data_IF_049127016542
#
_entry.id   IF_049127016542
#
_cell.length_a   1.000
_cell.length_b   1.000
_cell.length_c   1.000
_cell.angle_alpha   90.00
_cell.angle_beta   90.00
_cell.angle_gamma   90.00
#
_symmetry.space_group_name_H-M   'P 1'
#
loop_
_entity.id
_entity.type
_entity.pdbx_description
1 polymer ?
#
# COMPACT_ATOMS: atom_id res chain seq x y z
N UNK A 1 -17.88 -7.68 -11.23
CA UNK A 1 -17.00 -7.94 -10.87
C UNK A 1 -15.52 -7.30 -11.79
N UNK A 2 -14.93 -6.48 -11.26
CA UNK A 2 -13.68 -5.94 -12.02
C UNK A 2 -12.49 -6.41 -12.37
N UNK A 3 -12.18 -6.31 -13.67
CA UNK A 3 -11.13 -7.49 -14.11
C UNK A 3 -9.78 -6.60 -14.04
N UNK A 4 -8.89 -7.69 -13.34
CA UNK A 4 -7.71 -7.14 -13.34
C UNK A 4 -6.45 -8.26 -14.51
N UNK A 5 -5.47 -7.25 -14.51
CA UNK A 5 -4.30 -8.02 -15.16
C UNK A 5 -3.21 -7.66 -14.18
N UNK A 6 -2.72 -8.74 -13.93
CA UNK A 6 -1.17 -8.30 -13.27
C UNK A 6 -0.25 -8.41 -14.18
N UNK A 7 0.55 -7.86 -14.29
CA UNK A 7 1.66 -7.45 -15.05
C UNK A 7 3.03 -7.46 -14.27
N UNK A 8 4.11 -7.16 -15.61
CA UNK A 8 5.35 -6.77 -14.63
C UNK A 8 6.13 -6.65 -16.50
N UNK A 9 7.29 -5.89 -16.42
CA UNK A 9 7.69 -5.48 -17.64
C UNK A 9 9.47 -5.65 -17.54
N UNK A 10 10.42 -6.03 -18.47
CA UNK A 10 11.60 -5.80 -18.37
C UNK A 10 12.18 -5.14 -19.88
N UNK A 11 13.49 -4.57 -18.97
CA UNK A 11 13.21 -2.86 -19.69
C UNK A 11 14.49 -2.85 -19.67
N UNK A 12 15.24 -2.56 -20.78
CA UNK A 12 17.02 -1.87 -21.01
C UNK A 12 16.84 -0.83 -20.69
N UNK A 13 18.44 -0.54 -20.51
CA UNK A 13 19.26 0.71 -20.14
C UNK A 13 18.47 1.78 -21.01
N UNK A 14 18.20 1.80 -21.76
CA UNK A 14 17.41 3.08 -22.70
C UNK A 14 16.28 3.07 -22.98
N UNK A 15 15.25 2.05 -21.88
CA UNK A 15 13.90 2.46 -21.98
C UNK A 15 13.08 1.38 -22.86
N UNK A 16 13.86 0.60 -23.66
CA UNK A 16 13.19 -0.36 -24.30
C UNK A 16 12.38 -1.48 -23.50
N UNK A 17 11.28 -1.87 -23.71
CA UNK A 17 10.42 -3.00 -23.42
C UNK A 17 11.28 -4.30 -23.97
N UNK A 18 11.97 -4.91 -23.50
CA UNK A 18 12.79 -6.25 -23.90
C UNK A 18 11.88 -7.55 -23.92
N UNK A 19 11.05 -7.68 -22.72
CA UNK A 19 9.55 -8.36 -22.36
C UNK A 19 8.34 -8.29 -21.46
N UNK A 20 7.76 -9.06 -21.19
CA UNK A 20 6.42 -8.67 -20.84
C UNK A 20 5.70 -10.03 -20.22
N UNK A 21 5.33 -9.82 -19.44
CA UNK A 21 4.89 -10.30 -18.43
C UNK A 21 3.50 -10.58 -18.11
N UNK A 22 2.29 -11.31 -18.34
CA UNK A 22 0.73 -10.97 -17.75
C UNK A 22 -0.13 -11.67 -17.58
N UNK A 23 -0.77 -11.89 -16.30
CA UNK A 23 -1.66 -12.64 -16.22
C UNK A 23 -3.46 -12.11 -15.78
N UNK A 24 -4.55 -12.70 -16.73
CA UNK A 24 -5.54 -12.31 -15.85
C UNK A 24 -6.47 -13.82 -16.13
N UNK A 25 -7.17 -13.40 -14.88
CA UNK A 25 -7.88 -15.15 -14.57
C UNK A 25 -6.56 -16.15 -14.98
N UNK A 26 -6.87 -17.28 -15.85
CA UNK A 26 -6.26 -18.27 -16.24
C UNK A 26 -5.96 -18.03 -17.48
N UNK A 27 -6.23 -16.72 -18.07
CA UNK A 27 -4.73 -16.33 -19.10
C UNK A 27 -3.75 -15.98 -18.89
N UNK A 28 -2.43 -15.90 -19.32
CA UNK A 28 -0.76 -15.76 -19.61
C UNK A 28 -0.29 -15.10 -20.65
N UNK A 29 0.23 -14.07 -20.50
CA UNK A 29 0.80 -13.43 -21.84
C UNK A 29 2.48 -13.50 -21.54
N UNK A 30 3.39 -13.84 -22.28
CA UNK A 30 4.89 -13.76 -22.17
C UNK A 30 5.09 -13.49 -23.14
N UNK A 31 5.69 -12.53 -23.74
CA UNK A 31 6.53 -12.31 -25.30
C UNK A 31 6.72 -10.47 -25.11
N UNK A 32 7.93 -9.88 -25.78
CA UNK A 32 8.36 -8.73 -26.08
C UNK A 32 6.94 -7.67 -27.28
N UNK A 33 5.91 -8.48 -27.37
CA UNK A 33 5.09 -7.56 -28.17
C UNK A 33 4.13 -7.00 -27.64
N UNK A 34 4.40 -5.66 -27.58
CA UNK A 34 3.76 -4.69 -26.43
C UNK A 34 2.00 -4.51 -27.42
N UNK A 35 2.28 -4.39 -28.90
CA UNK A 35 0.50 -4.19 -29.17
C UNK A 35 -0.39 -5.73 -29.39
N UNK A 36 0.44 -6.61 -28.86
CA UNK A 36 -0.38 -8.29 -28.67
C UNK A 36 -1.01 -8.00 -27.21
N UNK A 37 0.40 -7.33 -26.28
CA UNK A 37 -0.02 -7.01 -24.96
C UNK A 37 -1.40 -6.23 -24.67
N UNK A 38 -1.24 -5.32 -25.17
CA UNK A 38 -2.15 -4.05 -25.49
C UNK A 38 -3.66 -4.88 -25.63
N UNK A 39 -3.67 -5.57 -26.73
CA UNK A 39 -4.67 -6.64 -26.72
C UNK A 39 -5.39 -7.31 -25.63
N UNK A 40 -4.39 -8.01 -25.18
CA UNK A 40 -4.37 -9.31 -24.59
C UNK A 40 -5.64 -8.34 -22.96
N UNK A 41 -4.72 -7.02 -22.57
CA UNK A 41 -5.30 -6.38 -21.56
C UNK A 41 -6.83 -5.34 -21.66
N UNK A 42 -6.78 -5.39 -23.06
CA UNK A 42 -8.08 -4.46 -23.54
C UNK A 42 -9.29 -4.77 -23.12
N UNK A 43 -10.07 -5.75 -22.20
CA UNK A 43 -10.94 -5.92 -21.83
C UNK A 43 -10.97 -5.63 -20.27
N UNK A 44 -9.80 -5.48 -19.00
CA UNK A 44 -9.74 -5.64 -18.13
C UNK A 44 -9.77 -3.95 -17.97
N UNK A 45 -10.50 -3.27 -16.63
CA UNK A 45 -10.56 -2.65 -15.75
C UNK A 45 -9.26 -1.79 -14.98
N UNK A 46 -8.44 -2.66 -14.53
CA UNK A 46 -7.49 -2.26 -13.91
C UNK A 46 -5.61 -3.33 -14.18
N UNK A 47 -4.87 -2.35 -13.75
CA UNK A 47 -3.59 -3.43 -14.26
C UNK A 47 -3.10 -3.01 -12.65
N UNK A 48 -2.72 -4.25 -12.56
CA UNK A 48 -1.51 -4.41 -10.93
C UNK A 48 -0.41 -5.12 -11.03
N UNK A 49 0.49 -4.33 -10.69
CA UNK A 49 2.07 -5.14 -10.35
C UNK A 49 2.71 -4.83 -9.04
N UNK A 50 3.92 -4.78 -9.29
CA UNK A 50 4.63 -4.54 -7.95
C UNK A 50 5.63 -3.50 -8.44
N UNK A 51 5.57 -2.16 -7.62
CA UNK A 51 6.14 -0.89 -8.04
C UNK A 51 5.69 -0.40 -9.70
N UNK A 52 4.32 -0.55 -10.44
CA UNK A 52 3.96 -0.38 -11.26
C UNK A 52 3.90 0.75 -12.08
N UNK A 53 3.12 2.11 -10.60
CA UNK A 53 3.30 2.77 -10.84
C UNK A 53 4.19 3.94 -11.41
N UNK A 54 6.03 3.72 -10.46
CA UNK A 54 6.80 4.12 -11.00
C UNK A 54 7.93 3.32 -12.18
N UNK A 55 7.21 2.16 -12.32
CA UNK A 55 8.31 1.28 -12.97
C UNK A 55 7.72 1.61 -14.72
N UNK A 56 6.63 0.47 -14.58
CA UNK A 56 6.23 -0.52 -15.60
C UNK A 56 5.50 0.34 -16.60
N UNK A 57 4.43 1.25 -16.12
CA UNK A 57 2.93 2.01 -16.57
C UNK A 57 3.61 3.20 -17.29
N UNK A 58 4.93 3.60 -17.19
CA UNK A 58 5.74 4.70 -17.62
C UNK A 58 5.96 4.82 -19.34
N UNK A 59 6.25 2.93 -19.04
CA UNK A 59 6.86 2.48 -20.75
C UNK A 59 5.63 1.89 -21.29
N UNK A 60 4.45 1.26 -21.04
CA UNK A 60 3.58 1.21 -21.70
C UNK A 60 2.61 1.98 -21.66
N UNK A 61 2.08 3.77 -21.30
CA UNK A 61 1.19 4.45 -21.33
C UNK A 61 0.65 4.95 -22.86
N UNK A 62 2.17 4.77 -23.64
CA UNK A 62 2.32 5.21 -25.26
C UNK A 62 1.64 4.47 -25.99
N UNK A 63 1.21 2.99 -25.27
CA UNK A 63 0.73 1.52 -26.57
C UNK A 63 -0.93 1.42 -25.89
N UNK A 64 -1.00 1.91 -24.98
CA UNK A 64 -2.60 1.80 -23.84
C UNK A 64 -3.19 2.62 -24.82
N UNK A 65 -4.71 1.85 -25.33
CA UNK A 65 -6.37 2.11 -25.62
C UNK A 65 -7.14 2.82 -24.70
N UNK A 66 -6.56 2.81 -23.45
CA UNK A 66 -7.40 3.60 -22.85
C UNK A 66 -6.73 3.41 -21.27
N UNK A 67 -7.04 4.59 -20.81
CA UNK A 67 -6.82 4.62 -18.97
C UNK A 67 -7.17 3.22 -18.46
N UNK A 68 -6.39 2.47 -17.70
CA UNK A 68 -6.58 2.27 -16.85
C UNK A 68 -6.45 2.56 -15.25
N UNK A 69 -7.51 1.76 -14.18
CA UNK A 69 -7.17 1.50 -12.46
C UNK A 69 -5.53 1.39 -12.35
N UNK A 70 -4.69 1.85 -11.77
CA UNK A 70 -3.13 1.39 -11.42
C UNK A 70 -3.54 0.96 -9.79
N UNK A 71 -2.71 -0.55 -9.48
CA UNK A 71 -2.98 -0.75 -8.48
C UNK A 71 -1.97 -1.22 -8.16
N UNK A 72 -0.95 -0.80 -7.47
CA UNK A 72 0.64 -0.52 -7.03
C UNK A 72 0.91 -1.68 -5.49
N UNK A 73 0.90 -3.18 -5.64
CA UNK A 73 1.07 -3.98 -4.65
C UNK A 73 2.52 -3.63 -3.26
N UNK A 74 3.07 -2.91 -3.87
CA UNK A 74 4.36 -1.92 -2.98
C UNK A 74 4.11 -0.85 -2.50
N UNK A 75 2.65 -0.46 -2.46
CA UNK A 75 2.23 0.35 -1.79
C UNK A 75 1.46 0.09 -0.34
N UNK A 76 1.05 -0.66 -0.52
CA UNK A 76 -0.15 -1.05 0.42
C UNK A 76 1.00 -2.20 1.41
N UNK A 77 2.14 -3.16 0.74
CA UNK A 77 2.71 -4.15 1.43
C UNK A 77 2.64 -3.61 2.72
N UNK A 78 3.67 -2.42 2.79
CA UNK A 78 4.05 -1.95 4.57
C UNK A 78 2.84 -1.71 5.11
N UNK A 79 1.81 -1.18 4.67
CA UNK A 79 0.84 -1.24 5.31
C UNK A 79 -0.03 -2.16 6.15
N UNK A 80 -0.20 -3.45 5.32
CA UNK A 80 -0.65 -4.30 5.91
C UNK A 80 0.16 -5.75 6.46
N UNK A 81 1.38 -5.31 5.97
CA UNK A 81 2.25 -6.20 6.78
C UNK A 81 3.52 -5.77 7.09
N UNK A 82 3.10 -4.47 8.36
CA UNK A 82 4.51 -3.80 9.25
C UNK A 82 5.43 -4.30 9.41
N UNK A 83 5.52 -5.83 10.05
CA UNK A 83 6.87 -6.34 10.51
C UNK A 83 7.66 -6.64 9.68
N UNK A 84 7.55 -6.82 8.05
CA UNK A 84 7.88 -6.91 7.06
C UNK A 84 9.03 -5.64 6.91
N UNK A 85 10.78 -5.84 6.93
CA UNK A 85 11.69 -5.05 6.71
C UNK A 85 11.60 -5.13 5.49
N UNK A 86 11.47 -6.14 4.45
CA UNK A 86 11.67 -5.50 2.94
C UNK A 86 9.98 -6.11 1.90
N UNK A 87 9.82 -5.32 1.32
CA UNK A 87 8.48 -5.07 0.57
C UNK A 87 8.65 -5.41 -0.85
N UNK A 88 10.30 -6.05 -1.22
CA UNK A 88 10.54 -6.36 -2.71
C UNK A 88 9.44 -8.01 -3.34
N UNK A 89 9.31 -8.47 -4.00
CA UNK A 89 8.67 -9.93 -4.56
C UNK A 89 9.86 -10.64 -4.32
N UNK A 90 10.10 -11.41 -3.85
CA UNK A 90 10.58 -12.48 -3.21
C UNK A 90 11.38 -13.35 -4.85
N UNK A 91 12.65 -12.88 -5.04
CA UNK A 91 13.18 -13.59 -6.28
C UNK A 91 13.46 -14.44 -5.34
N UNK A 92 12.94 -16.09 -6.56
CA UNK A 92 13.45 -17.32 -6.22
C UNK A 92 14.54 -17.39 -6.40
N UNK A 93 15.31 -18.44 -5.11
CA UNK A 93 17.08 -18.74 -4.99
C UNK A 93 17.41 -18.91 -6.71
N UNK A 94 18.40 -18.39 -6.61
CA UNK A 94 19.29 -17.99 -7.79
C UNK A 94 20.17 -19.07 -8.48
N UNK A 95 19.95 -20.09 -7.41
CA UNK A 95 20.44 -21.42 -7.81
C UNK A 95 20.29 -22.20 -9.00
N UNK A 96 19.54 -21.60 -10.00
CA UNK A 96 19.07 -22.34 -11.06
C UNK A 96 19.03 -21.71 -11.91
N UNK A 97 19.49 -21.24 -12.89
CA UNK A 97 19.74 -20.35 -14.44
C UNK A 97 18.35 -20.48 -15.04
N UNK A 98 18.55 -19.48 -15.88
CA UNK A 98 17.60 -18.61 -17.22
C UNK A 98 16.56 -18.45 -16.38
N UNK A 99 15.77 -18.30 -15.29
CA UNK A 99 14.55 -17.63 -14.65
C UNK A 99 14.83 -16.00 -14.16
N UNK A 100 16.17 -15.90 -13.99
CA UNK A 100 16.24 -14.15 -13.81
C UNK A 100 15.77 -13.30 -14.91
N UNK A 101 14.75 -12.96 -14.10
CA UNK A 101 13.92 -11.95 -15.33
C UNK A 101 13.38 -12.23 -16.03
N UNK A 102 11.72 -12.94 -15.60
CA UNK A 102 11.28 -13.61 -16.26
C UNK A 102 9.51 -12.91 -15.97
N UNK A 103 9.18 -11.85 -16.54
CA UNK A 103 8.65 -10.94 -16.15
C UNK A 103 6.38 -11.89 -15.80
N UNK A 104 6.82 -13.02 -16.65
CA UNK A 104 5.34 -13.93 -16.49
C UNK A 104 5.60 -14.12 -14.72
N UNK A 105 6.58 -14.86 -14.47
CA UNK A 105 6.70 -14.87 -12.62
C UNK A 105 6.39 -14.12 -12.00
N UNK A 106 7.18 -12.81 -12.04
CA UNK A 106 7.14 -11.68 -11.17
C UNK A 106 5.56 -11.04 -11.17
N UNK A 107 4.83 -11.13 -12.35
CA UNK A 107 3.50 -10.95 -12.82
C UNK A 107 2.66 -12.11 -11.90
N UNK A 108 2.81 -13.37 -11.69
CA UNK A 108 2.22 -14.38 -10.57
C UNK A 108 2.22 -13.53 -9.87
N UNK A 109 4.14 -13.53 -8.83
CA UNK A 109 4.14 -13.05 -7.78
C UNK A 109 3.51 -11.99 -6.97
N UNK A 110 2.93 -10.54 -8.12
CA UNK A 110 2.48 -9.69 -7.83
C UNK A 110 0.71 -10.10 -7.68
N UNK A 111 0.51 -11.24 -8.49
CA UNK A 111 -1.26 -11.66 -8.23
C UNK A 111 -0.93 -12.28 -6.41
N UNK A 112 -0.30 -13.09 -6.54
CA UNK A 112 -0.33 -13.92 -5.17
C UNK A 112 0.00 -12.42 -4.13
N UNK A 113 0.82 -11.74 -4.42
CA UNK A 113 0.73 -10.70 -3.24
C UNK A 113 -0.35 -9.81 -3.07
N UNK A 114 -1.22 -9.37 -3.94
CA UNK A 114 -2.34 -8.56 -4.34
C UNK A 114 -3.32 -9.40 -3.79
N UNK A 115 -3.17 -10.42 -4.00
CA UNK A 115 -4.48 -11.36 -3.17
C UNK A 115 -4.33 -11.88 -1.58
N UNK A 116 -2.91 -11.84 -0.62
CA UNK A 116 -2.62 -11.38 0.37
C UNK A 116 -3.23 -10.46 0.87
N UNK A 117 -2.71 -8.91 0.11
CA UNK A 117 -3.17 -7.92 0.85
C UNK A 117 -4.68 -7.37 0.81
N UNK A 118 -5.12 -7.98 -0.39
CA UNK A 118 -6.75 -8.30 0.08
C UNK A 118 -7.48 -8.88 1.38
N UNK A 119 -6.92 -9.70 1.05
CA UNK A 119 -7.23 -10.84 2.37
C UNK A 119 -6.82 -9.78 4.00
N UNK A 120 -5.34 -9.75 3.94
CA UNK A 120 -5.27 -9.08 5.45
C UNK A 120 -5.99 -7.57 5.29
N UNK A 121 -6.31 -6.91 4.35
CA UNK A 121 -6.96 -5.27 4.34
C UNK A 121 -8.88 -6.17 4.67
N UNK A 122 -9.09 -7.36 4.55
CA UNK A 122 -10.30 -7.65 5.58
C UNK A 122 -10.45 -8.11 6.19
N UNK A 123 -9.12 -8.62 7.01
CA UNK A 123 -9.00 -9.10 8.31
C UNK A 123 -8.51 -8.05 9.90
N UNK A 124 -8.52 -6.90 8.92
CA UNK A 124 -8.60 -5.77 9.74
C UNK A 124 -9.51 -5.63 10.57
N UNK A 125 -9.63 -5.04 11.50
CA UNK A 125 -11.07 -4.36 12.05
C UNK A 125 -11.85 -3.43 11.68
N UNK A 126 -12.98 -2.99 11.22
CA UNK A 126 -13.74 -2.43 10.33
C UNK A 126 -13.37 -0.56 10.67
N UNK A 127 -12.81 -0.35 11.00
CA UNK A 127 -12.52 1.04 12.16
C UNK A 127 -11.05 0.90 11.45
N UNK A 128 -10.22 0.10 11.17
CA UNK A 128 -9.01 0.34 10.29
C UNK A 128 -9.50 0.57 9.20
N UNK A 129 -10.27 -0.89 8.66
CA UNK A 129 -10.43 -0.42 7.07
C UNK A 129 -11.15 0.57 6.92
N UNK A 130 -11.66 1.76 7.48
CA UNK A 130 -12.30 3.19 7.22
C UNK A 130 -11.18 4.13 7.40
N UNK A 131 -10.63 3.97 8.63
CA UNK A 131 -9.25 4.62 8.52
C UNK A 131 -8.32 4.54 7.23
N UNK A 132 -8.15 3.80 6.77
CA UNK A 132 -7.15 3.61 5.95
C UNK A 132 -7.99 4.23 4.51
N UNK A 133 -8.93 3.73 4.20
CA UNK A 133 -9.93 4.29 3.39
C UNK A 133 -9.99 6.25 3.36
N UNK A 134 -10.26 6.55 4.49
CA UNK A 134 -10.19 7.86 4.63
C UNK A 134 -8.68 8.78 4.74
N UNK A 135 -8.32 8.12 4.92
CA UNK A 135 -6.21 8.55 4.77
C UNK A 135 -6.03 8.49 2.86
N UNK A 136 -6.28 7.58 2.26
CA UNK A 136 -5.91 6.87 1.24
C UNK A 136 -6.60 6.73 -0.13
N UNK A 137 -7.64 6.80 0.68
CA UNK A 137 -8.84 6.54 -1.02
C UNK A 137 -9.01 7.40 -1.60
N UNK A 138 -8.41 8.51 -1.28
CA UNK A 138 -8.26 10.22 -2.06
C UNK A 138 -7.15 10.42 -3.40
N UNK A 139 -6.15 9.16 -2.66
CA UNK A 139 -4.63 9.61 -3.54
C UNK A 139 -4.82 8.71 -4.34
N UNK A 140 -4.23 8.96 -5.96
CA UNK A 140 -3.98 7.78 -7.12
C UNK A 140 -3.49 6.85 -6.78
N UNK A 141 -2.23 6.60 -5.46
CA UNK A 141 -1.06 5.41 -5.73
C UNK A 141 -2.27 4.72 -4.78
N UNK A 142 -3.24 4.60 -3.99
CA UNK A 142 -3.91 3.88 -3.34
C UNK A 142 -5.24 4.24 -3.99
N UNK A 143 -6.02 4.74 -4.15
CA UNK A 143 -7.23 4.33 -4.77
C UNK A 143 -7.53 3.47 -5.37
N UNK A 144 -7.01 3.02 -6.56
CA UNK A 144 -7.09 1.75 -7.09
C UNK A 144 -7.24 0.42 -6.69
N UNK A 145 -6.32 0.39 -5.17
CA UNK A 145 -6.43 -0.93 -4.46
C UNK A 145 -8.36 -0.90 -4.19
N UNK A 146 -8.94 0.08 -3.17
CA UNK A 146 -9.86 0.05 -3.25
C UNK A 146 -11.05 0.01 -4.02
N UNK A 147 -10.85 0.79 -4.53
CA UNK A 147 -11.66 0.58 -5.83
C UNK A 147 -11.61 -0.76 -6.69
N UNK A 148 -10.09 -1.52 -6.92
CA UNK A 148 -10.30 -2.72 -7.27
C UNK A 148 -11.42 -4.36 -6.06
N UNK A 149 -11.42 -3.75 -5.14
CA UNK A 149 -12.10 -4.90 -4.19
C UNK A 149 -12.98 -4.38 -3.77
N UNK A 150 -13.87 -3.28 -4.52
CA UNK A 150 -15.00 -2.55 -4.58
C UNK A 150 -15.61 -2.12 -3.04
N UNK A 151 -14.43 -1.43 -2.48
CA UNK A 151 -15.10 -1.14 -0.60
C UNK A 151 -15.50 0.03 -0.75
N UNK A 152 -17.08 -0.53 0.05
CA UNK A 152 -17.96 0.42 0.64
C UNK A 152 -17.26 1.54 2.13
N UNK A 153 -16.79 2.39 1.86
CA UNK A 153 -16.98 2.85 3.56
C UNK A 153 -18.43 2.83 4.09
N UNK A 154 -17.71 2.53 5.28
CA UNK A 154 -19.06 2.36 6.60
C UNK A 154 -19.55 3.61 6.69
N UNK A 155 -21.11 3.80 6.32
CA UNK A 155 -22.03 4.71 6.57
C UNK A 155 -22.34 5.06 8.24
N UNK A 156 -22.01 5.63 8.97
CA UNK A 156 -22.67 4.87 10.29
C UNK A 156 -24.25 6.30 9.85
N UNK A 157 -25.38 5.40 10.15
CA UNK A 157 -26.41 6.06 10.52
C UNK A 157 -26.16 7.80 10.71
N UNK A 158 -27.36 8.43 9.93
CA UNK A 158 -27.14 9.46 10.19
C UNK A 158 -27.35 10.47 11.84
N UNK A 159 -27.71 9.78 12.59
CA UNK A 159 -28.34 9.87 13.84
C UNK A 159 -26.29 9.90 14.89
N UNK A 160 -25.69 9.00 13.98
CA UNK A 160 -24.43 9.10 15.06
C UNK A 160 -23.51 10.37 14.77
N UNK A 161 -22.69 10.72 15.27
CA UNK A 161 -22.07 12.11 15.21
C UNK A 161 -20.57 11.42 14.31
N UNK A 162 -20.39 12.10 12.95
CA UNK A 162 -19.69 11.71 12.00
C UNK A 162 -18.10 11.46 12.49
N UNK A 163 -17.67 11.02 13.00
CA UNK A 163 -16.27 10.57 13.52
C UNK A 163 -14.93 11.55 12.94
N UNK A 164 -14.66 12.83 12.73
CA UNK A 164 -13.66 13.00 11.94
C UNK A 164 -12.02 11.75 11.52
N UNK A 165 -11.70 12.18 10.69
CA UNK A 165 -10.21 10.80 10.42
C UNK A 165 -9.28 11.30 11.24
N UNK A 166 -9.18 12.60 12.07
CA UNK A 166 -8.07 12.63 12.90
C UNK A 166 -8.50 12.15 14.31
N UNK A 167 -9.59 12.01 14.87
CA UNK A 167 -10.48 11.79 15.84
C UNK A 167 -10.68 9.74 15.55
N UNK A 168 -10.76 9.26 14.63
CA UNK A 168 -10.50 7.85 14.47
C UNK A 168 -8.95 7.79 14.31
N UNK A 169 -8.35 8.35 14.31
CA UNK A 169 -7.01 7.64 13.95
C UNK A 169 -6.15 7.66 15.68
N UNK A 170 -7.19 9.00 16.64
CA UNK A 170 -6.76 9.25 18.00
C UNK A 170 -7.56 7.99 18.58
N UNK A 171 -8.65 7.35 18.51
CA UNK A 171 -8.57 6.40 18.89
C UNK A 171 -8.16 4.69 18.79
N UNK A 172 -8.06 4.75 17.36
CA UNK A 172 -7.10 3.65 17.03
C UNK A 172 -5.89 3.66 17.56
N UNK A 173 -5.21 4.79 18.05
CA UNK A 173 -4.09 4.75 18.67
C UNK A 173 -3.76 5.22 19.69
N UNK A 174 -5.49 5.08 20.27
CA UNK A 174 -5.24 5.05 22.05
C UNK A 174 -4.35 4.07 23.16
N UNK A 175 -3.45 5.24 23.65
CA UNK A 175 -2.77 4.78 24.98
C UNK A 175 -1.29 4.03 24.48
N UNK A 176 -1.03 4.18 22.57
CA UNK A 176 -0.37 3.80 22.11
C UNK A 176 0.49 5.59 21.42
N UNK A 177 0.25 6.45 21.80
CA UNK A 177 0.77 7.55 21.30
C UNK A 177 -0.07 8.80 22.23
N UNK A 178 0.79 9.88 22.60
CA UNK A 178 -0.17 10.71 23.44
C UNK A 178 -1.46 11.26 23.26
N UNK A 179 -1.99 11.42 24.19
CA UNK A 179 -3.76 11.86 24.08
C UNK A 179 -3.95 13.48 23.29
N UNK A 180 -2.79 14.33 23.81
CA UNK A 180 -2.62 15.98 23.64
C UNK A 180 -1.86 15.46 22.58
N UNK A 181 -1.30 14.46 21.50
CA UNK A 181 -0.77 14.66 20.10
C UNK A 181 -1.66 15.62 19.40
N UNK A 182 -0.99 16.58 18.39
CA UNK A 182 -2.02 17.50 17.55
C UNK A 182 -1.67 16.63 16.43
N UNK A 183 -2.92 15.33 16.53
CA UNK A 183 -3.44 14.20 15.46
C UNK A 183 -4.37 15.20 14.24
N UNK A 184 -4.96 16.27 14.44
CA UNK A 184 -5.36 17.21 13.63
C UNK A 184 -4.28 17.48 12.62
N UNK A 185 -3.65 18.14 13.15
CA UNK A 185 -2.69 18.77 11.96
C UNK A 185 -2.23 18.01 11.17
N UNK A 186 -1.84 17.01 12.16
CA UNK A 186 -1.00 15.56 11.04
C UNK A 186 -1.87 14.76 10.04
N UNK A 187 -3.07 14.87 10.17
CA UNK A 187 -3.90 14.47 8.82
C UNK A 187 -3.99 15.30 8.22
N UNK A 188 -4.14 16.56 8.19
CA UNK A 188 -5.06 17.40 7.37
C UNK A 188 -3.25 17.65 6.43
N UNK A 189 -1.81 17.33 7.12
CA UNK A 189 -0.58 17.96 6.53
C UNK A 189 -0.03 16.63 6.01
N UNK A 190 -0.62 15.69 6.21
CA UNK A 190 0.03 13.98 6.35
C UNK A 190 -0.26 13.07 6.18
N UNK A 191 -1.46 12.64 5.25
CA UNK A 191 -2.15 11.81 5.39
C UNK A 191 -1.45 10.34 4.81
N UNK A 192 -0.90 10.26 3.71
CA UNK A 192 -0.29 8.92 4.03
C UNK A 192 0.95 8.57 4.82
N UNK A 193 1.64 9.36 5.43
CA UNK A 193 2.53 9.70 6.23
C UNK A 193 1.92 8.75 7.48
N UNK A 194 0.59 9.88 7.66
CA UNK A 194 -0.20 9.02 9.14
C UNK A 194 -0.74 7.55 8.88
N UNK A 195 -1.53 7.05 7.98
CA UNK A 195 -1.39 5.58 7.39
C UNK A 195 0.02 4.87 7.98
N UNK A 196 0.97 5.14 7.41
CA UNK A 196 2.34 4.12 7.64
C UNK A 196 2.61 4.28 9.03
N UNK A 197 2.56 5.13 9.51
CA UNK A 197 2.85 5.84 10.98
C UNK A 197 1.87 4.77 11.89
N UNK A 198 0.37 4.88 11.85
CA UNK A 198 -0.69 3.82 12.34
C UNK A 198 -0.89 2.53 12.23
N UNK A 199 0.39 1.76 10.65
CA UNK A 199 0.39 0.56 10.95
C UNK A 199 1.12 0.12 11.53
N UNK A 200 2.81 1.08 11.30
CA UNK A 200 4.06 0.88 12.37
C UNK A 200 3.71 1.47 13.99
N UNK A 201 3.02 1.85 14.20
CA UNK A 201 2.64 1.72 15.67
C UNK A 201 1.77 0.97 16.47
N UNK A 202 0.95 0.34 15.60
CA UNK A 202 -0.33 -0.49 15.88
C UNK A 202 0.49 -2.26 15.41
N UNK A 203 1.70 -2.19 14.93
CA UNK A 203 2.27 -3.39 15.23
C UNK A 203 2.65 -3.39 16.14
N UNK A 204 3.15 -2.73 17.06
CA UNK A 204 3.34 -3.10 18.39
C UNK A 204 5.06 -3.83 18.98
N UNK A 205 5.49 -3.66 17.58
CA UNK A 205 7.27 -4.04 18.07
C UNK A 205 7.70 -2.63 17.37
N UNK A 206 8.41 -3.02 18.70
CA UNK A 206 9.60 -2.02 19.77
C UNK A 206 10.72 -1.98 18.32
N UNK A 207 10.71 -3.45 17.60
CA UNK A 207 11.71 -3.69 16.65
C UNK A 207 10.91 -2.88 14.95
N UNK A 208 9.79 -2.99 14.80
CA UNK A 208 9.49 -2.52 13.60
C UNK A 208 9.72 -1.16 13.12
N UNK A 209 10.56 -2.01 11.79
CA UNK A 209 11.47 -1.14 11.80
C UNK A 209 10.90 -0.23 9.88
N UNK A 210 10.86 1.40 9.61
CA UNK A 210 10.18 1.91 8.65
C UNK A 210 11.47 1.38 7.42
N UNK A 211 10.26 0.75 6.70
CA UNK A 211 10.83 -0.12 5.46
C UNK A 211 11.91 0.78 4.46
N UNK A 212 12.73 0.57 4.49
CA UNK A 212 13.41 1.26 3.48
C UNK A 212 12.42 2.02 2.00
N UNK A 213 11.78 1.33 1.64
CA UNK A 213 11.13 2.26 0.64
C UNK A 213 10.16 3.46 0.95
N UNK A 214 9.69 3.10 2.14
CA UNK A 214 8.67 4.19 2.31
C UNK A 214 9.55 5.17 2.95
N UNK A 215 10.78 5.13 3.78
CA UNK A 215 11.68 6.12 3.65
C UNK A 215 12.08 6.81 3.07
N UNK A 216 11.97 6.46 1.37
CA UNK A 216 12.67 7.22 0.50
C UNK A 216 11.56 8.01 -0.26
N UNK A 217 10.50 7.20 -0.49
CA UNK A 217 8.93 7.75 -0.92
C UNK A 217 8.16 8.88 0.27
N UNK A 218 8.36 8.53 1.66
CA UNK A 218 7.53 9.07 2.06
C UNK A 218 8.26 9.59 3.36
N UNK A 219 9.55 10.43 3.52
CA UNK A 219 10.46 10.94 4.60
C UNK A 219 9.87 11.19 5.54
N UNK A 220 9.06 12.11 5.53
CA UNK A 220 8.31 12.43 7.17
C UNK A 220 7.71 11.77 7.77
N UNK A 221 7.78 10.36 7.11
CA UNK A 221 6.88 9.37 8.18
C UNK A 221 7.85 9.24 9.42
N UNK A 222 9.53 8.44 9.39
CA UNK A 222 10.10 9.01 10.53
C UNK A 222 10.28 9.76 11.46
N UNK A 223 10.28 11.25 10.90
CA UNK A 223 9.82 12.54 11.84
C UNK A 223 8.63 12.05 12.95
N UNK A 224 7.09 11.47 12.07
CA UNK A 224 6.32 11.61 12.19
C UNK A 224 6.16 10.70 13.07
N UNK A 225 6.69 9.52 13.02
CA UNK A 225 6.92 8.64 14.22
C UNK A 225 7.82 9.17 15.38
N UNK A 226 8.58 9.47 15.10
CA UNK A 226 9.97 10.04 16.44
C UNK A 226 8.70 11.22 17.34
N UNK A 227 8.36 11.87 16.60
CA UNK A 227 7.69 12.94 17.19
C UNK A 227 6.28 12.32 18.09
N UNK A 228 5.66 11.37 17.52
CA UNK A 228 4.44 10.74 18.18
C UNK A 228 5.13 9.94 18.94
N UNK A 229 6.19 9.10 19.23
CA UNK A 229 6.67 7.78 20.34
C UNK A 229 7.14 9.03 21.16
N UNK A 230 7.95 9.88 21.13
CA UNK A 230 8.77 10.83 22.04
C UNK A 230 8.10 11.68 22.94
N UNK A 231 6.82 12.03 22.45
CA UNK A 231 5.85 13.01 22.79
C UNK A 231 5.36 12.51 24.28
N UNK A 232 5.16 13.57 25.05
CA UNK A 232 5.28 13.63 26.83
C UNK A 232 4.52 14.44 27.52
N UNK A 233 3.40 14.78 27.52
CA UNK A 233 2.63 15.77 28.49
C UNK A 233 2.33 16.09 29.64
N UNK A 234 3.21 15.06 30.62
CA UNK A 234 3.25 15.62 31.88
C UNK A 234 2.06 14.91 32.56
N UNK A 235 0.72 14.60 31.79
CA UNK A 235 -0.68 14.21 32.28
C UNK A 235 -0.34 13.01 33.05
N UNK A 236 -0.78 12.92 34.38
CA UNK A 236 -0.99 11.03 35.12
C UNK A 236 -1.88 10.72 34.03
N UNK A 237 -2.84 11.33 33.72
CA UNK A 237 -4.34 10.75 33.31
C UNK A 237 -3.98 10.19 31.46
N UNK A 238 -2.97 10.70 31.10
CA UNK A 238 -2.55 10.14 29.83
C UNK A 238 -2.57 8.75 29.56
N UNK A 239 -2.79 8.17 29.28
CA UNK A 239 -2.51 6.32 29.22
C UNK A 239 -1.51 6.09 28.56
N UNK A 240 -0.85 6.89 27.99
CA UNK A 240 0.51 6.87 27.01
C UNK A 240 1.99 6.85 27.96
N UNK A 241 1.22 8.76 28.30
CA UNK A 241 2.62 9.17 29.24
C UNK A 241 2.69 8.50 30.62
N UNK A 242 1.96 8.05 30.96
CA UNK A 242 1.51 7.62 32.66
C UNK A 242 2.61 6.28 32.67
N UNK A 243 2.85 5.52 31.80
CA UNK A 243 3.10 4.56 31.22
C UNK A 243 5.09 4.77 31.51
N UNK A 244 5.46 6.21 30.65
CA UNK A 244 6.42 6.37 30.71
C UNK A 244 6.98 6.96 31.72
N UNK A 245 6.15 7.47 32.81
CA UNK A 245 7.16 7.83 34.36
C UNK A 245 7.07 6.90 34.79
N UNK A 246 6.51 6.13 34.74
CA UNK A 246 6.54 4.46 35.53
C UNK A 246 7.73 3.50 35.21
N UNK A 247 8.29 3.59 34.22
CA UNK A 247 9.24 3.00 33.86
C UNK A 247 11.06 3.63 33.85
#
# INVERSE_FOLDING_TARGET
MTKIAFIDLEIDGRGKILDIGGVKGESRFHSAGVSAFAEFISDCDCLCGHNIVEHDIKYLRPFLKKEYVLIDTLYFSPLLFPHRPYHKLLKDDKILTDELNNPLNDSLKAKALYEDEVSAFKALDKDFQQLYYDLLGGDDHFSGFFRSIEYVPSRRPFFFRKTTTDESLRELLRGKICEHSDVASLVKNHRVECAYAAALITADDRNSITPAWVLRNYPDVEALLRGLRAANCGDPGCAYCSKKLNA
#
